data_IF_587336505227
#
_entry.id   IF_587336505227
#
_cell.length_a   1.000
_cell.length_b   1.000
_cell.length_c   1.000
_cell.angle_alpha   90.00
_cell.angle_beta   90.00
_cell.angle_gamma   90.00
#
_symmetry.space_group_name_H-M   'P 1'
#
loop_
_entity.id
_entity.type
_entity.pdbx_description
1 polymer ?
#
# COMPACT_ATOMS: atom_id res chain seq x y z
N UNK A 1 -5.62 -14.42 1.20
CA UNK A 1 -5.72 -13.86 0.16
C UNK A 1 -5.59 -12.36 0.05
N UNK A 2 -4.76 -11.59 -0.15
CA UNK A 2 -4.59 -10.47 -0.20
C UNK A 2 -5.65 -9.79 -0.80
N UNK A 3 -5.83 -8.46 -0.40
CA UNK A 3 -6.63 -7.70 -0.93
C UNK A 3 -6.40 -7.22 -2.27
N UNK A 4 -7.19 -6.65 -3.41
CA UNK A 4 -6.35 -5.69 -4.33
C UNK A 4 -6.81 -4.55 -4.63
N UNK A 5 -5.78 -4.13 -4.70
CA UNK A 5 -6.13 -2.14 -4.90
C UNK A 5 -5.48 -2.10 -6.54
N UNK A 6 -6.48 -0.85 -6.94
CA UNK A 6 -5.58 0.08 -8.52
C UNK A 6 -5.87 1.07 -8.22
N UNK A 7 -4.43 1.30 -8.67
CA UNK A 7 -4.34 3.19 -8.66
C UNK A 7 -3.30 3.22 -9.65
N UNK A 8 -4.23 4.30 -11.27
CA UNK A 8 -3.60 4.80 -11.98
C UNK A 8 -3.53 6.21 -12.76
N UNK A 9 -2.96 6.56 -13.08
CA UNK A 9 -3.22 7.94 -14.50
C UNK A 9 -3.03 7.73 -15.37
N UNK A 10 -3.89 8.60 -16.43
CA UNK A 10 -3.76 8.86 -17.81
C UNK A 10 -2.69 9.38 -18.41
N UNK A 11 -1.91 9.07 -19.47
CA UNK A 11 -0.54 9.87 -19.82
C UNK A 11 -0.99 10.87 -20.98
N UNK A 12 -0.43 11.02 -21.56
CA UNK A 12 -0.61 12.70 -22.12
C UNK A 12 -1.40 11.86 -23.74
N UNK A 13 -1.16 10.74 -24.37
CA UNK A 13 -1.73 9.61 -24.96
C UNK A 13 -3.61 9.08 -24.50
N UNK A 14 -3.74 9.65 -23.37
CA UNK A 14 -4.95 9.37 -22.51
C UNK A 14 -5.60 7.76 -22.56
N UNK A 15 -4.11 6.79 -22.54
CA UNK A 15 -3.83 5.64 -21.89
C UNK A 15 -3.55 5.77 -20.27
N UNK A 16 -3.75 4.41 -20.13
CA UNK A 16 -3.49 4.08 -18.56
C UNK A 16 -2.49 4.03 -18.00
N UNK A 17 -1.44 4.06 -16.81
CA UNK A 17 -0.26 4.10 -16.87
C UNK A 17 -0.02 4.01 -15.17
N UNK A 18 1.19 3.84 -14.63
CA UNK A 18 1.09 3.74 -13.11
C UNK A 18 1.31 5.01 -13.13
N UNK A 19 1.29 5.42 -12.01
CA UNK A 19 1.61 6.90 -11.39
C UNK A 19 3.15 7.31 -11.29
N UNK A 20 3.62 8.22 -12.41
CA UNK A 20 5.01 8.94 -12.37
C UNK A 20 5.38 8.77 -11.10
N UNK A 21 6.48 9.02 -10.83
CA UNK A 21 7.43 9.57 -9.63
C UNK A 21 7.10 11.25 -8.99
N UNK A 22 6.43 11.69 -10.31
CA UNK A 22 6.74 13.28 -10.29
C UNK A 22 5.27 13.35 -10.06
N UNK A 23 4.35 12.65 -10.50
CA UNK A 23 2.65 12.92 -9.88
C UNK A 23 2.35 12.29 -8.38
N UNK A 24 3.12 11.78 -8.29
CA UNK A 24 2.78 11.19 -6.99
C UNK A 24 2.93 11.93 -5.80
N UNK A 25 1.76 11.24 -4.98
CA UNK A 25 1.38 11.99 -3.79
C UNK A 25 2.91 11.45 -3.19
N UNK A 26 2.71 12.09 -1.57
CA UNK A 26 4.23 11.74 -1.08
C UNK A 26 3.89 10.14 -0.03
N UNK A 27 2.69 10.01 0.31
CA UNK A 27 1.84 8.84 0.40
C UNK A 27 1.26 8.29 -0.49
N UNK A 28 0.72 7.06 -0.31
CA UNK A 28 -0.57 6.11 -0.98
C UNK A 28 -0.92 5.54 0.55
N UNK A 29 -2.23 5.78 0.65
CA UNK A 29 -3.20 5.46 1.94
C UNK A 29 -4.02 4.46 1.56
N UNK A 30 -4.18 2.80 1.96
CA UNK A 30 -5.46 2.17 2.10
C UNK A 30 -5.56 1.26 2.79
N UNK A 31 -7.14 1.82 3.18
CA UNK A 31 -7.74 1.37 4.44
C UNK A 31 -8.11 -0.46 3.85
N UNK A 32 -7.94 -1.16 5.01
CA UNK A 32 -8.50 -2.54 4.63
C UNK A 32 -8.88 -3.16 5.77
N UNK A 33 -10.57 -3.76 5.39
CA UNK A 33 -11.57 -4.20 6.72
C UNK A 33 -11.98 -5.73 5.78
N UNK A 34 -12.57 -6.41 7.19
CA UNK A 34 -13.27 -7.75 6.69
C UNK A 34 -14.54 -7.60 7.44
N UNK A 35 -15.48 -8.52 7.06
CA UNK A 35 -16.79 -8.77 7.68
C UNK A 35 -16.52 -8.92 8.96
N UNK A 36 -15.31 -9.41 9.78
CA UNK A 36 -14.99 -9.71 11.04
C UNK A 36 -14.92 -8.50 12.03
N UNK A 37 -15.19 -7.76 11.46
CA UNK A 37 -14.75 -6.13 11.89
C UNK A 37 -13.00 -5.83 12.20
N UNK A 38 -12.16 -6.77 11.46
CA UNK A 38 -10.97 -6.42 11.31
C UNK A 38 -10.97 -4.77 10.22
N UNK A 39 -10.21 -4.31 10.84
CA UNK A 39 -9.88 -3.20 10.03
C UNK A 39 -8.55 -2.40 10.52
N UNK A 40 -7.77 -1.65 9.02
CA UNK A 40 -6.57 -1.20 9.42
C UNK A 40 -6.37 -0.31 8.14
N UNK A 41 -5.16 0.18 7.99
CA UNK A 41 -4.70 0.74 7.01
C UNK A 41 -3.11 0.63 6.76
N UNK A 42 -2.76 0.98 5.53
CA UNK A 42 -1.33 1.10 4.92
C UNK A 42 -1.19 2.42 5.27
N UNK A 43 0.14 2.97 4.96
CA UNK A 43 0.87 4.21 4.30
C UNK A 43 1.95 3.81 4.32
N UNK A 44 1.96 3.86 2.72
CA UNK A 44 2.98 4.01 1.83
C UNK A 44 3.61 4.97 1.58
N UNK A 45 5.00 5.40 2.24
CA UNK A 45 5.51 6.53 1.50
C UNK A 45 6.16 6.63 0.02
N UNK A 46 6.25 7.25 -0.43
CA UNK A 46 6.70 7.75 -2.11
C UNK A 46 7.66 6.71 -2.40
N UNK A 47 8.63 6.90 -1.98
CA UNK A 47 10.29 6.49 -1.76
C UNK A 47 10.55 4.50 -1.67
N UNK A 48 9.20 4.00 -0.89
CA UNK A 48 9.07 2.68 -0.70
C UNK A 48 8.04 2.40 -1.91
N UNK A 49 7.31 2.92 -2.70
CA UNK A 49 6.63 2.41 -3.92
C UNK A 49 7.62 2.79 -4.88
N UNK A 50 8.45 3.43 -5.22
CA UNK A 50 9.57 3.69 -5.90
C UNK A 50 10.50 2.45 -5.86
N UNK A 51 11.05 1.74 -4.60
CA UNK A 51 11.95 0.41 -4.36
C UNK A 51 11.12 -0.62 -4.14
N UNK A 52 9.94 -0.54 -4.77
CA UNK A 52 9.13 -1.85 -5.32
C UNK A 52 8.57 -1.58 -6.30
N UNK A 53 9.45 -0.89 -6.87
CA UNK A 53 8.73 -1.08 -8.71
C UNK A 53 7.00 -0.59 -8.59
N UNK A 54 6.24 0.09 -7.78
CA UNK A 54 5.13 0.28 -7.99
C UNK A 54 5.06 2.09 -9.03
N UNK A 55 6.01 2.88 -8.41
CA UNK A 55 6.10 3.88 -9.48
C UNK A 55 6.69 4.00 -10.49
N UNK A 56 5.97 4.56 -11.37
CA UNK A 56 6.78 4.65 -12.62
C UNK A 56 8.16 5.81 -12.64
N UNK A 57 9.31 5.40 -13.52
CA UNK A 57 10.30 6.18 -13.19
C UNK A 57 11.21 6.26 -14.71
N UNK A 58 11.99 7.00 -14.48
CA UNK A 58 12.76 6.66 -16.05
C UNK A 58 13.47 5.24 -16.37
N UNK A 59 13.32 4.34 -15.53
CA UNK A 59 13.98 3.23 -15.60
C UNK A 59 12.88 2.03 -15.03
N UNK A 60 11.50 2.20 -14.32
CA UNK A 60 10.93 1.51 -14.34
C UNK A 60 9.14 1.36 -14.78
N UNK A 61 9.02 0.65 -15.65
CA UNK A 61 7.53 0.49 -16.17
C UNK A 61 6.06 0.90 -14.86
N UNK A 62 6.20 0.77 -13.48
CA UNK A 62 5.81 1.10 -12.50
C UNK A 62 4.23 0.01 -12.94
N UNK A 63 3.38 -0.04 -11.39
CA UNK A 63 2.33 -1.07 -11.50
C UNK A 63 1.40 -0.12 -11.15
N UNK A 64 -0.14 -0.44 -12.10
CA UNK A 64 -1.10 -0.03 -12.09
C UNK A 64 -2.00 -0.17 -10.65
N UNK A 65 -1.69 -1.47 -10.18
CA UNK A 65 -2.40 -2.23 -8.98
C UNK A 65 -1.65 -2.86 -8.49
N UNK A 66 -1.66 -3.72 -6.70
CA UNK A 66 -1.23 -4.64 -6.38
C UNK A 66 -2.06 -5.05 -5.85
N UNK A 67 -1.62 -5.97 -5.06
CA UNK A 67 -2.11 -6.94 -3.49
C UNK A 67 -1.52 -6.26 -2.55
N UNK A 68 -2.72 -6.50 -1.56
CA UNK A 68 -1.65 -5.71 -0.09
C UNK A 68 -2.10 -6.92 0.76
N UNK A 69 -1.99 -7.03 1.88
CA UNK A 69 -1.86 -8.05 2.78
C UNK A 69 -1.50 -7.85 4.37
N UNK A 70 -3.08 -7.42 4.69
CA UNK A 70 -2.93 -6.89 5.98
C UNK A 70 -2.22 -8.14 7.07
N UNK A 71 -1.96 -8.01 8.69
CA UNK A 71 -1.55 -8.99 9.71
C UNK A 71 -2.38 -9.87 9.55
N UNK A 72 -3.93 -9.66 9.75
CA UNK A 72 -4.29 -11.35 9.92
C UNK A 72 -4.57 -12.08 8.26
N UNK A 73 -3.91 -11.43 7.03
CA UNK A 73 -3.88 -12.60 6.06
C UNK A 73 -2.53 -13.62 6.12
N UNK A 74 -2.82 -14.46 5.93
CA UNK A 74 -1.90 -15.68 6.02
C UNK A 74 -1.51 -15.99 4.81
N UNK A 75 -0.41 -15.23 3.92
CA UNK A 75 -0.36 -15.65 2.22
C UNK A 75 0.41 -16.96 2.45
N UNK A 76 0.97 -18.07 1.35
CA UNK A 76 1.20 -19.44 1.18
C UNK A 76 2.25 -19.39 0.21
N UNK A 77 2.19 -18.18 -0.56
CA UNK A 77 3.18 -18.18 -1.87
C UNK A 77 4.34 -17.24 -1.24
N UNK A 78 5.47 -17.89 -2.00
CA UNK A 78 6.72 -17.07 -1.74
C UNK A 78 6.40 -15.93 -2.07
N UNK A 79 6.39 -15.46 -3.02
CA UNK A 79 6.47 -13.98 -3.27
C UNK A 79 5.16 -12.83 -2.80
N UNK A 80 3.85 -13.48 -2.37
CA UNK A 80 2.91 -12.65 -1.37
C UNK A 80 3.20 -12.88 0.34
N UNK A 81 4.23 -14.26 0.63
CA UNK A 81 5.04 -13.78 2.06
C UNK A 81 6.10 -12.62 1.95
N UNK A 82 7.31 -12.79 1.14
CA UNK A 82 7.55 -11.44 0.77
C UNK A 82 7.02 -10.07 0.74
N UNK A 83 6.13 -10.06 0.19
CA UNK A 83 4.83 -8.88 0.08
C UNK A 83 4.91 -8.62 0.64
N UNK A 84 4.08 -9.19 1.90
CA UNK A 84 3.26 -9.35 3.17
C UNK A 84 4.22 -8.10 4.16
N UNK A 85 5.45 -8.99 3.93
CA UNK A 85 6.82 -8.60 5.25
C UNK A 85 7.06 -7.63 4.80
N UNK A 86 7.31 -6.63 3.82
CA UNK A 86 7.77 -5.28 4.12
C UNK A 86 6.59 -4.35 4.02
N UNK A 87 5.28 -4.83 3.47
CA UNK A 87 3.83 -4.19 3.62
C UNK A 87 3.70 -3.72 5.13
N UNK A 88 3.87 -5.01 6.08
CA UNK A 88 3.56 -4.73 7.27
C UNK A 88 4.17 -3.87 8.55
N UNK A 89 5.09 -3.38 7.76
CA UNK A 89 5.95 -2.04 8.40
C UNK A 89 5.39 -1.09 7.82
N UNK A 90 4.50 -0.86 7.29
CA UNK A 90 3.66 0.39 7.08
C UNK A 90 2.22 0.12 7.35
N UNK A 91 2.03 -0.97 7.97
CA UNK A 91 0.32 -1.36 8.49
C UNK A 91 0.12 -1.30 9.72
N UNK A 92 -0.56 -0.61 10.15
CA UNK A 92 -1.52 -0.29 11.19
C UNK A 92 -2.86 -1.02 11.53
N UNK A 93 -2.94 -1.98 12.31
CA UNK A 93 -4.04 -2.53 12.75
C UNK A 93 -5.08 -1.70 13.92
N UNK A 94 -6.45 -1.59 13.12
CA UNK A 94 -7.32 -0.48 14.16
C UNK A 94 -8.63 -1.73 14.74
N UNK A 95 -8.59 -2.60 15.23
CA UNK A 95 -9.47 -3.82 15.70
C UNK A 95 -9.96 -3.52 17.02
N UNK A 96 -9.22 -2.38 17.93
CA UNK A 96 -10.07 -2.06 19.26
C UNK A 96 -10.41 -1.04 18.65
N UNK A 97 -11.72 -0.61 18.90
CA UNK A 97 -12.53 0.17 19.28
C UNK A 97 -12.26 1.18 20.55
N UNK A 98 -11.71 1.13 21.06
CA UNK A 98 -11.55 1.67 22.83
C UNK A 98 -10.31 2.15 22.75
N UNK A 99 -9.35 2.27 22.00
CA UNK A 99 -8.26 2.26 21.65
C UNK A 99 -7.54 2.45 20.48
N UNK A 100 -7.51 3.51 19.60
CA UNK A 100 -6.83 3.79 18.36
C UNK A 100 -5.21 3.90 18.48
N UNK A 101 -4.19 3.02 17.84
CA UNK A 101 -2.81 3.00 18.08
C UNK A 101 -2.64 4.53 17.42
N UNK A 102 -3.49 5.65 17.75
CA UNK A 102 -2.77 7.06 17.01
C UNK A 102 -1.41 6.78 16.91
N UNK A 103 -0.27 6.59 18.02
CA UNK A 103 1.13 6.97 17.85
C UNK A 103 1.73 6.16 16.86
N UNK A 104 1.06 5.04 16.68
CA UNK A 104 2.05 4.10 15.51
C UNK A 104 1.47 5.07 14.42
N UNK A 105 0.37 5.39 14.40
CA UNK A 105 -0.17 5.79 12.76
C UNK A 105 0.34 7.16 12.35
N UNK A 106 0.43 8.51 13.74
CA UNK A 106 1.35 9.07 13.18
C UNK A 106 2.64 9.02 13.35
N UNK A 107 3.38 8.04 13.56
CA UNK A 107 4.55 8.01 13.05
C UNK A 107 5.08 7.70 11.15
N UNK A 108 3.64 6.61 10.78
CA UNK A 108 3.86 6.48 9.43
C UNK A 108 3.17 7.85 8.17
N UNK A 109 2.59 8.95 9.14
CA UNK A 109 2.37 10.22 8.01
C UNK A 109 3.42 11.70 9.19
N UNK A 110 4.56 11.19 9.70
CA UNK A 110 5.23 12.28 10.04
C UNK A 110 6.59 12.15 9.80
N UNK A 111 6.44 11.35 8.52
CA UNK A 111 8.09 11.13 7.35
C UNK A 111 8.26 12.44 6.99
#
# INVERSE_FOLDING_TARGET
>A
MGQFVAFWEKDGDNKNQAFSYEKATDLLVINTFTRNNNFGQFVFPKEVLVKQNILKTATTKGKMAIRVYPSWENPTSKQAIETQKWQLEYFVGMNNTNSLPIQELLKLYSN
#
